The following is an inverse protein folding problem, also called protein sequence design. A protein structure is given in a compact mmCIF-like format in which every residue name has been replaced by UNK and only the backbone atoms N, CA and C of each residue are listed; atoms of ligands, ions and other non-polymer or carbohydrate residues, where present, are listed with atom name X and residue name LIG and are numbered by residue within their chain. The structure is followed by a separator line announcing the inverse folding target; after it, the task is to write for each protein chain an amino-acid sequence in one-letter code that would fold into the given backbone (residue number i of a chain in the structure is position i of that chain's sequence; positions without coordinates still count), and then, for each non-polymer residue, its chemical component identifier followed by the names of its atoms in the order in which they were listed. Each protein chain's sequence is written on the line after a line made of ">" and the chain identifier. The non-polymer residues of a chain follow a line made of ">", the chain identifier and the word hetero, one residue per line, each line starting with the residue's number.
data_IF_683510473798
#
_entry.id   IF_683510473798
#
_cell.length_a   1.000
_cell.length_b   1.000
_cell.length_c   1.000
_cell.angle_alpha   90.00
_cell.angle_beta   90.00
_cell.angle_gamma   90.00
#
_symmetry.space_group_name_H-M   'P 1'
#
loop_
_entity.id
_entity.type
_entity.pdbx_description
1 polymer ?
#
# COMPACT_ATOMS: atom_id res chain seq x y z
N UNK A 1 -15.66 -10.29 -0.96
CA UNK A 1 -15.57 -8.99 -2.18
C UNK A 1 -14.30 -9.21 -2.64
N UNK A 2 -14.42 -8.91 -3.64
CA UNK A 2 -12.97 -8.51 -4.35
C UNK A 2 -12.62 -6.99 -4.42
N UNK A 3 -11.81 -6.26 -3.60
CA UNK A 3 -11.41 -5.09 -3.17
C UNK A 3 -10.28 -4.46 -4.27
N UNK A 4 -10.39 -3.39 -5.19
CA UNK A 4 -8.90 -3.01 -5.69
C UNK A 4 -7.86 -2.41 -4.87
N UNK A 5 -6.39 -2.72 -5.44
CA UNK A 5 -5.42 -1.91 -4.91
C UNK A 5 -5.46 -0.03 -5.24
N UNK A 6 -5.70 0.96 -4.24
CA UNK A 6 -5.81 2.08 -4.55
C UNK A 6 -4.24 2.63 -5.72
N UNK A 7 -3.92 1.69 -5.94
CA UNK A 7 -2.37 2.45 -6.15
C UNK A 7 -2.78 2.28 -7.55
N UNK A 8 -3.17 3.58 -8.65
CA UNK A 8 -3.52 3.52 -10.44
C UNK A 8 -3.09 2.08 -10.90
N UNK A 9 -1.32 2.73 -11.03
CA UNK A 9 -0.65 1.24 -11.54
C UNK A 9 -0.64 -0.17 -11.24
N UNK A 10 -1.46 -0.28 -10.89
CA UNK A 10 -1.02 -1.98 -9.75
C UNK A 10 -2.58 -2.69 -10.28
N UNK A 11 -3.21 -1.92 -10.86
CA UNK A 11 -4.86 -2.72 -10.94
C UNK A 11 -4.82 -4.12 -10.39
N UNK A 12 -4.65 -4.46 -9.50
CA UNK A 12 -4.37 -5.72 -8.81
C UNK A 12 -5.73 -5.95 -7.96
N UNK A 13 -6.55 -7.32 -8.23
CA UNK A 13 -7.37 -7.20 -7.68
C UNK A 13 -6.84 -8.14 -6.20
N UNK A 14 -7.36 -7.54 -5.17
CA UNK A 14 -6.75 -8.32 -3.78
C UNK A 14 -8.51 -8.58 -3.29
N UNK A 15 -8.16 -10.07 -2.16
CA UNK A 15 -9.01 -10.72 -1.85
C UNK A 15 -8.92 -10.70 -0.50
N UNK A 16 -10.20 -10.76 0.53
CA UNK A 16 -9.78 -10.43 1.73
C UNK A 16 -8.85 -10.93 2.49
N UNK A 17 -8.19 -10.23 3.43
CA UNK A 17 -6.89 -10.99 4.04
C UNK A 17 -5.42 -10.26 3.24
N UNK A 18 -5.51 -9.92 1.89
CA UNK A 18 -4.22 -9.87 0.57
C UNK A 18 -4.31 -8.39 1.25
N UNK A 19 -4.20 -7.48 1.83
CA UNK A 19 -4.27 -6.04 1.57
C UNK A 19 -4.23 -5.33 3.16
N UNK A 20 -3.36 -4.36 3.10
CA UNK A 20 -4.05 -3.52 4.28
C UNK A 20 -4.61 -2.01 3.86
N UNK A 21 -5.25 -1.50 4.90
CA UNK A 21 -5.74 -0.04 4.81
C UNK A 21 -4.86 0.77 5.50
N UNK A 22 -4.25 1.83 4.94
CA UNK A 22 -4.22 3.18 5.43
C UNK A 22 -4.31 4.38 4.62
N UNK A 23 -4.23 5.01 5.47
CA UNK A 23 -5.42 6.53 5.55
C UNK A 23 -6.09 6.49 4.54
N UNK A 24 -7.64 5.55 5.16
CA UNK A 24 -8.49 4.59 4.19
C UNK A 24 -8.58 4.13 2.85
N UNK A 25 -7.11 4.06 2.33
CA UNK A 25 -7.21 3.67 0.75
C UNK A 25 -6.83 1.97 1.02
N UNK A 26 -7.38 1.51 0.18
CA UNK A 26 -7.11 -0.31 0.03
C UNK A 26 -5.46 0.11 -0.51
N UNK A 27 -4.25 -0.84 -0.02
CA UNK A 27 -3.46 -0.95 -0.60
C UNK A 27 -3.01 -2.72 -0.50
N UNK A 28 -2.82 -3.27 -2.06
CA UNK A 28 -2.06 -4.49 -2.01
C UNK A 28 -0.96 -4.74 -1.01
N UNK A 29 -0.80 -5.77 -0.65
CA UNK A 29 0.57 -5.95 0.81
C UNK A 29 1.73 -5.46 -0.14
N UNK A 30 1.93 -5.63 -1.28
CA UNK A 30 3.64 -5.21 -1.93
C UNK A 30 3.30 -3.68 -2.07
N UNK A 31 2.15 -3.28 -2.95
CA UNK A 31 1.93 -1.66 -2.28
C UNK A 31 2.10 -0.94 -1.23
N UNK A 32 2.04 -1.77 -0.26
CA UNK A 32 2.03 -1.27 0.82
C UNK A 32 3.32 -1.23 1.82
N UNK A 33 3.80 -2.39 1.13
CA UNK A 33 5.75 -2.66 1.57
C UNK A 33 6.38 -1.54 0.97
N UNK A 34 6.08 -1.15 -0.40
CA UNK A 34 7.01 0.21 -1.02
C UNK A 34 6.28 1.55 -0.27
N UNK A 35 4.94 1.82 -0.16
CA UNK A 35 4.71 2.60 0.67
C UNK A 35 5.41 3.04 1.95
N UNK A 36 5.22 2.31 2.60
CA UNK A 36 6.11 2.00 4.06
C UNK A 36 7.57 2.67 3.70
N UNK A 37 8.31 1.68 2.61
CA UNK A 37 9.75 2.24 2.37
C UNK A 37 10.12 3.20 2.05
N UNK A 38 9.46 4.26 1.48
CA UNK A 38 9.45 5.40 0.75
C UNK A 38 8.92 6.55 1.62
N UNK A 39 8.43 6.14 3.02
CA UNK A 39 8.17 7.05 4.06
C UNK A 39 9.19 7.08 4.98
N UNK A 40 9.73 5.80 5.40
CA UNK A 40 10.92 5.53 6.62
C UNK A 40 12.30 5.70 5.81
N UNK A 41 11.93 5.87 4.64
CA UNK A 41 13.90 6.52 3.60
C UNK A 41 13.48 8.30 3.74
N UNK A 42 12.16 8.69 3.82
CA UNK A 42 12.30 10.23 3.86
C UNK A 42 12.39 10.53 5.30
N UNK A 43 11.61 9.86 6.10
CA UNK A 43 12.07 9.68 8.03
C UNK A 43 13.35 9.65 7.55
N UNK A 44 14.05 9.03 7.53
CA UNK A 44 15.58 8.77 8.04
C UNK A 44 16.28 9.95 7.71
N UNK A 45 16.10 10.10 6.45
CA UNK A 45 16.59 11.54 5.86
C UNK A 45 16.78 12.78 6.91
N UNK A 46 15.93 13.05 7.47
CA UNK A 46 15.64 14.12 8.30
C UNK A 46 16.72 13.66 9.75
N UNK A 47 17.20 13.04 9.94
CA UNK A 47 17.99 12.98 10.87
C UNK A 47 19.23 13.15 11.07
#
# INVERSE_FOLDING_TARGET
>A
MKKKCSVVNCRREVSEGEYKIIDDNVFCIECATLFNKRILKELFKRG
#
